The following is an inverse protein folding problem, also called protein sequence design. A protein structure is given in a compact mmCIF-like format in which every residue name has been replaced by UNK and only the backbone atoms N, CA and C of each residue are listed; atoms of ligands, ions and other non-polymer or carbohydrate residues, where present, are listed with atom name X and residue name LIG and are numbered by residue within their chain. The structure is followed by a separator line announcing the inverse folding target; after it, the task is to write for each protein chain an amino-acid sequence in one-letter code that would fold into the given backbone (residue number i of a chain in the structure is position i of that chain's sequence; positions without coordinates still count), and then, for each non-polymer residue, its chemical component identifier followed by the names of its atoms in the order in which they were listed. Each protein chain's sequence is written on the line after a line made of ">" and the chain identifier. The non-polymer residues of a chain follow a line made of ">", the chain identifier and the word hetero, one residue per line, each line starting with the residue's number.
data_IF_557190770525
#
_entry.id   IF_557190770525
#
_cell.length_a   1.000
_cell.length_b   1.000
_cell.length_c   1.000
_cell.angle_alpha   90.00
_cell.angle_beta   90.00
_cell.angle_gamma   90.00
#
_symmetry.space_group_name_H-M   'P 1'
#
loop_
_entity.id
_entity.type
_entity.pdbx_description
1 polymer ?
#
# COMPACT_ATOMS: atom_id res chain seq x y z
N UNK A 1 -17.94 2.75 -6.63
CA UNK A 1 -17.62 2.03 -7.75
C UNK A 1 -18.01 0.74 -7.38
N UNK A 2 -18.39 -0.68 -7.92
CA UNK A 2 -18.68 -1.90 -7.45
C UNK A 2 -17.80 -2.82 -8.85
N UNK A 3 -17.27 -3.69 -8.22
CA UNK A 3 -16.26 -4.24 -9.44
C UNK A 3 -16.40 -5.86 -8.90
N UNK A 4 -16.27 -6.83 -9.84
CA UNK A 4 -16.25 -8.10 -10.17
C UNK A 4 -16.04 -8.74 -8.95
N UNK A 5 -14.44 -8.50 -9.59
CA UNK A 5 -13.10 -9.11 -8.47
C UNK A 5 -12.18 -8.01 -8.01
N UNK A 6 -11.10 -8.27 -7.53
CA UNK A 6 -9.84 -7.76 -7.19
C UNK A 6 -9.12 -7.27 -8.70
N UNK A 7 -8.68 -8.79 -9.15
CA UNK A 7 -8.24 -9.01 -10.46
C UNK A 7 -8.70 -8.18 -11.55
N UNK A 8 -10.16 -7.95 -11.82
CA UNK A 8 -10.99 -7.01 -12.52
C UNK A 8 -11.01 -5.46 -12.81
N UNK A 9 -10.61 -4.83 -10.68
CA UNK A 9 -9.93 -3.82 -10.19
C UNK A 9 -8.95 -2.96 -11.28
N UNK A 10 -7.90 -4.12 -10.71
CA UNK A 10 -6.51 -3.77 -11.31
C UNK A 10 -6.06 -3.68 -12.62
N UNK A 11 -6.94 -4.54 -13.64
CA UNK A 11 -7.00 -4.44 -14.63
C UNK A 11 -7.50 -3.02 -15.27
N UNK A 12 -8.53 -2.24 -14.69
CA UNK A 12 -9.42 -1.58 -14.88
C UNK A 12 -8.50 -0.15 -14.48
N UNK A 13 -7.83 0.06 -13.41
CA UNK A 13 -6.70 0.75 -13.28
C UNK A 13 -5.14 0.36 -14.27
N UNK A 14 -5.33 -0.19 -14.51
CA UNK A 14 -4.15 -0.42 -15.85
C UNK A 14 -4.35 0.00 -17.33
N UNK A 15 -5.75 0.05 -17.54
CA UNK A 15 -6.24 0.96 -18.56
C UNK A 15 -6.05 2.39 -18.37
N UNK A 16 -6.08 3.09 -17.49
CA UNK A 16 -5.68 4.94 -16.89
C UNK A 16 -4.49 4.96 -16.92
N UNK A 17 -3.48 3.50 -16.78
CA UNK A 17 -1.70 3.88 -16.80
C UNK A 17 -1.59 3.22 -18.63
N UNK A 18 -2.48 2.55 -19.11
CA UNK A 18 -1.35 1.61 -20.27
C UNK A 18 -0.29 2.78 -21.13
N UNK A 19 -0.11 3.61 -20.62
CA UNK A 19 1.43 4.66 -21.81
C UNK A 19 2.12 3.85 -20.56
N UNK A 20 2.29 3.18 -19.34
CA UNK A 20 3.63 2.84 -19.07
C UNK A 20 3.68 1.27 -19.84
N UNK A 21 2.73 0.66 -20.10
CA UNK A 21 3.08 -0.81 -21.05
C UNK A 21 4.68 -0.62 -21.80
N UNK A 22 5.24 -2.09 -20.81
CA UNK A 22 6.98 -2.12 -21.27
C UNK A 22 7.61 -0.79 -20.91
N UNK A 23 7.11 0.05 -19.77
CA UNK A 23 8.13 0.91 -19.19
C UNK A 23 9.06 0.33 -17.90
N UNK A 24 9.82 0.72 -17.23
CA UNK A 24 10.08 0.14 -16.11
C UNK A 24 9.45 0.92 -15.41
N UNK A 25 8.31 0.31 -14.55
CA UNK A 25 7.33 0.39 -13.54
C UNK A 25 7.43 -0.64 -12.33
N UNK A 26 7.00 -0.45 -11.37
CA UNK A 26 6.81 -1.03 -10.25
C UNK A 26 5.72 -1.01 -9.37
N UNK A 27 4.63 -1.50 -9.40
CA UNK A 27 3.34 -2.06 -8.70
C UNK A 27 3.57 -1.87 -7.57
N UNK A 28 3.22 -0.85 -6.55
CA UNK A 28 3.83 -1.19 -4.76
C UNK A 28 2.73 -1.29 -4.24
N UNK A 29 1.77 -2.40 -3.94
CA UNK A 29 0.61 -3.05 -2.57
C UNK A 29 1.20 -1.93 -1.51
N UNK A 30 0.17 -1.41 -1.09
CA UNK A 30 0.15 -0.89 0.16
C UNK A 30 -0.67 -1.64 1.26
N UNK A 31 -1.06 -2.68 1.10
CA UNK A 31 -2.12 -3.39 1.81
C UNK A 31 -1.76 -4.88 1.38
N UNK A 32 -1.97 -5.76 2.08
CA UNK A 32 -2.23 -7.38 1.74
C UNK A 32 -3.18 -7.36 0.84
N UNK A 33 -4.10 -6.73 1.26
CA UNK A 33 -5.91 -7.23 0.54
C UNK A 33 -5.16 -6.54 -0.82
N UNK A 34 -5.00 -5.57 -1.06
CA UNK A 34 -4.45 -4.86 -2.65
C UNK A 34 -3.65 -5.76 -3.12
N UNK A 35 -2.60 -6.50 -2.73
CA UNK A 35 -2.03 -7.21 -4.10
C UNK A 35 -2.68 -7.93 -4.83
N UNK A 36 -3.97 -8.44 -4.88
CA UNK A 36 -4.85 -9.27 -5.90
C UNK A 36 -5.10 -8.50 -7.23
N UNK A 37 -5.12 -7.07 -6.78
CA UNK A 37 -5.44 -5.73 -7.45
C UNK A 37 -3.88 -5.56 -8.27
N UNK A 38 -2.96 -5.18 -7.42
CA UNK A 38 -1.40 -5.14 -8.14
C UNK A 38 -1.14 -6.03 -8.94
N UNK A 39 -1.65 -7.37 -8.83
CA UNK A 39 -1.21 -9.02 -9.73
C UNK A 39 -1.93 -8.27 -11.43
N UNK A 40 -3.28 -7.57 -11.26
CA UNK A 40 -4.23 -7.77 -12.61
C UNK A 40 -3.33 -6.23 -12.94
N UNK A 41 -3.25 -5.52 -12.79
CA UNK A 41 -2.74 -4.23 -12.66
C UNK A 41 -1.29 -4.10 -13.28
N UNK A 42 -0.41 -4.90 -12.84
CA UNK A 42 0.83 -5.53 -13.35
C UNK A 42 1.20 -6.64 -14.22
N UNK A 43 0.19 -7.07 -14.31
CA UNK A 43 0.36 -8.39 -15.53
C UNK A 43 -0.19 -7.67 -17.00
N UNK A 44 -0.98 -6.40 -16.82
CA UNK A 44 -1.39 -5.60 -17.68
C UNK A 44 -0.06 -4.86 -18.67
N UNK A 45 0.32 -4.20 -17.54
CA UNK A 45 1.02 -2.84 -18.10
C UNK A 45 2.72 -3.64 -17.91
N UNK A 46 2.85 -4.74 -17.78
CA UNK A 46 4.28 -5.68 -17.96
C UNK A 46 5.00 -5.07 -17.00
N UNK A 47 4.71 -4.92 -15.48
CA UNK A 47 5.33 -4.27 -14.16
C UNK A 47 5.95 -5.51 -13.44
N UNK A 48 6.54 -5.18 -12.44
CA UNK A 48 6.48 -6.12 -11.18
C UNK A 48 5.97 -5.56 -10.37
N UNK A 49 5.86 -6.38 -9.46
CA UNK A 49 4.88 -6.16 -7.77
C UNK A 49 5.71 -6.43 -6.45
N UNK A 50 5.74 -4.62 -6.06
CA UNK A 50 6.80 -4.40 -4.64
C UNK A 50 5.63 -4.64 -3.60
N UNK A 51 5.53 -5.92 -2.84
CA UNK A 51 4.83 -5.37 -1.28
C UNK A 51 5.29 -4.57 -0.59
N UNK A 52 4.64 -3.55 0.00
CA UNK A 52 5.20 -2.53 0.90
C UNK A 52 4.12 -2.61 1.70
N UNK A 53 4.11 -4.02 2.64
CA UNK A 53 2.92 -4.09 3.76
C UNK A 53 3.50 -3.60 5.10
N UNK A 54 2.55 -2.94 6.15
CA UNK A 54 3.15 -2.27 6.72
C UNK A 54 1.40 -3.21 8.18
N UNK A 55 2.39 -2.89 9.45
CA UNK A 55 1.45 -2.67 10.72
C UNK A 55 0.99 -1.68 11.12
N UNK A 56 -0.07 -1.84 11.65
CA UNK A 56 -1.19 -0.73 12.35
C UNK A 56 -0.98 -0.67 13.61
N UNK A 57 -0.13 0.36 14.29
CA UNK A 57 -0.16 0.24 16.10
C UNK A 57 -1.56 1.30 16.69
N UNK A 58 -1.92 0.41 17.52
CA UNK A 58 -3.30 0.66 18.15
C UNK A 58 -2.64 0.33 19.72
N UNK A 59 -2.72 2.03 20.72
CA UNK A 59 -2.32 1.78 21.96
C UNK A 59 -3.78 1.29 22.77
N UNK A 60 -3.88 0.17 23.39
CA UNK A 60 -5.02 -0.01 24.25
C UNK A 60 -5.72 0.87 25.35
N UNK A 61 -6.66 1.31 24.97
CA UNK A 61 -7.84 2.02 25.34
C UNK A 61 -7.84 3.32 24.90
N UNK A 62 -7.23 3.82 23.33
CA UNK A 62 -6.89 4.53 22.21
C UNK A 62 -7.46 3.50 20.91
N UNK A 63 -8.71 3.40 20.55
CA UNK A 63 -9.36 2.98 19.23
C UNK A 63 -8.41 3.34 17.94
N UNK A 64 -7.54 4.61 17.79
CA UNK A 64 -6.90 5.06 16.62
C UNK A 64 -5.74 4.67 16.40
N UNK A 65 -5.91 4.46 15.20
CA UNK A 65 -4.47 4.00 14.51
C UNK A 65 -3.38 5.12 14.91
N UNK A 66 -2.44 4.66 15.72
CA UNK A 66 -1.28 5.64 15.80
C UNK A 66 -0.69 6.02 15.40
N UNK A 67 -0.32 5.09 14.36
CA UNK A 67 0.85 5.28 13.13
C UNK A 67 1.40 3.53 12.68
N UNK A 68 1.97 3.60 12.00
CA UNK A 68 2.43 2.05 11.13
C UNK A 68 3.85 2.01 11.15
N UNK A 69 4.15 0.77 11.39
CA UNK A 69 5.78 -0.09 11.04
C UNK A 69 5.67 -0.58 9.56
N UNK A 70 6.49 -0.65 9.02
CA UNK A 70 7.54 -0.56 7.55
C UNK A 70 8.18 -1.72 7.75
N UNK A 71 8.54 -2.47 7.17
CA UNK A 71 9.17 -3.83 6.22
C UNK A 71 10.45 -3.31 6.76
N UNK A 72 11.09 -1.54 6.90
CA UNK A 72 12.34 -1.67 7.40
C UNK A 72 12.29 -1.60 9.06
N UNK A 73 11.18 -1.71 9.64
CA UNK A 73 11.14 -1.78 10.93
C UNK A 73 10.74 0.34 11.80
N UNK A 74 10.72 0.95 10.61
CA UNK A 74 10.96 2.32 10.97
C UNK A 74 9.14 2.41 10.90
N UNK A 75 8.74 3.29 11.99
CA UNK A 75 7.82 3.85 12.50
C UNK A 75 7.35 4.99 11.83
N UNK A 76 5.85 5.28 11.25
CA UNK A 76 5.18 6.62 10.91
C UNK A 76 4.23 6.88 11.23
N UNK A 77 3.92 7.89 12.23
CA UNK A 77 2.72 8.50 12.97
C UNK A 77 1.77 8.78 11.94
N UNK A 78 0.58 8.18 12.29
CA UNK A 78 -0.92 8.57 11.74
C UNK A 78 -0.15 10.61 11.48
N UNK A 79 -0.60 10.71 10.18
CA UNK A 79 -0.90 11.97 9.78
C UNK A 79 -1.42 12.89 10.49
N UNK A 80 -3.02 11.87 10.63
CA UNK A 80 -4.20 12.83 11.16
C UNK A 80 -4.15 13.17 12.88
N UNK A 81 -2.92 12.48 13.79
CA UNK A 81 -2.39 13.33 14.27
C UNK A 81 -1.73 14.29 14.54
N UNK A 82 -2.60 15.84 15.19
CA UNK A 82 -1.63 16.75 15.64
C UNK A 82 -0.63 16.59 16.69
N UNK A 83 0.50 17.53 16.69
CA UNK A 83 1.43 17.38 17.21
C UNK A 83 1.66 17.47 18.70
N UNK A 84 0.29 18.08 19.23
CA UNK A 84 -0.21 17.85 20.86
C UNK A 84 -0.47 16.54 21.40
N UNK A 85 -0.78 15.70 20.47
CA UNK A 85 -1.46 14.37 20.49
C UNK A 85 -0.91 13.71 20.92
N UNK A 86 0.75 13.53 19.52
CA UNK A 86 1.90 12.53 19.34
C UNK A 86 2.39 12.56 20.56
N UNK A 87 2.80 14.02 21.02
CA UNK A 87 3.55 14.28 22.25
C UNK A 87 3.05 13.96 23.12
N UNK A 88 1.77 14.25 23.80
CA UNK A 88 1.08 13.37 24.46
C UNK A 88 1.17 11.91 24.73
N UNK A 89 0.71 11.20 23.98
CA UNK A 89 1.11 9.68 23.33
C UNK A 89 2.40 8.91 23.92
N UNK A 90 3.51 10.26 23.15
CA UNK A 90 5.07 9.58 23.57
C UNK A 90 5.37 9.64 25.33
N UNK A 91 4.43 11.11 25.94
CA UNK A 91 5.18 11.25 27.17
C UNK A 91 4.22 10.08 28.14
N UNK A 92 3.01 10.07 27.59
CA UNK A 92 2.34 8.81 28.62
C UNK A 92 2.01 7.60 28.80
N UNK A 93 2.81 7.20 27.27
CA UNK A 93 2.39 6.02 26.97
C UNK A 93 3.32 5.38 25.72
N UNK A 94 5.18 5.87 26.28
CA UNK A 94 5.97 5.51 25.79
C UNK A 94 6.26 4.11 25.55
N UNK A 95 6.32 3.39 26.90
CA UNK A 95 6.76 2.46 27.39
C UNK A 95 6.02 1.13 26.51
N UNK A 96 4.52 1.52 26.00
CA UNK A 96 3.22 0.34 25.51
C UNK A 96 3.57 0.74 24.21
N UNK A 97 4.12 1.86 23.64
CA UNK A 97 4.28 2.19 21.95
C UNK A 97 5.53 1.23 21.34
N UNK A 98 6.62 1.48 22.34
CA UNK A 98 7.80 0.93 22.06
C UNK A 98 7.62 -0.78 21.75
N UNK A 99 6.72 -1.22 23.08
CA UNK A 99 6.61 -2.19 23.08
C UNK A 99 5.58 -3.21 21.77
N UNK A 100 4.88 -2.39 21.51
CA UNK A 100 3.61 -2.29 20.66
C UNK A 100 4.39 -2.11 18.96
N UNK A 101 5.46 -1.47 18.79
CA UNK A 101 6.34 -1.56 17.63
C UNK A 101 7.04 -2.57 17.55
N UNK A 102 7.83 -3.09 18.57
CA UNK A 102 8.34 -4.32 18.61
C UNK A 102 7.71 -5.74 17.88
N UNK A 103 6.23 -5.62 18.75
CA UNK A 103 5.53 -6.69 18.57
C UNK A 103 4.91 -6.88 17.22
N UNK A 104 4.15 -5.96 16.35
CA UNK A 104 4.12 -5.19 15.59
C UNK A 104 5.46 -5.09 13.87
N UNK A 105 6.23 -4.85 14.61
CA UNK A 105 7.36 -5.14 13.40
C UNK A 105 7.89 -6.90 13.56
N UNK A 106 7.63 -7.93 14.38
CA UNK A 106 8.26 -8.98 14.50
C UNK A 106 6.98 -9.53 13.70
N UNK A 107 5.64 -9.25 13.93
CA UNK A 107 4.44 -10.12 13.16
C UNK A 107 4.65 -9.44 11.88
N UNK A 108 5.09 -8.45 11.72
CA UNK A 108 4.79 -7.93 9.96
C UNK A 108 6.09 -8.82 9.23
N UNK A 109 7.40 -9.29 9.82
CA UNK A 109 8.36 -9.95 9.24
C UNK A 109 7.70 -11.13 9.06
N UNK A 110 7.27 -11.81 9.63
CA UNK A 110 6.64 -13.39 9.76
C UNK A 110 5.11 -13.34 8.60
N UNK A 111 4.52 -12.09 8.29
CA UNK A 111 4.22 -11.83 6.96
C UNK A 111 4.54 -12.28 5.65
N UNK A 112 5.93 -11.13 5.94
CA UNK A 112 6.51 -10.91 4.87
C UNK A 112 7.31 -11.99 4.01
N UNK A 113 7.79 -12.98 5.23
CA UNK A 113 8.95 -14.30 4.69
C UNK A 113 7.61 -15.52 3.90
N UNK A 114 6.68 -14.87 4.16
CA UNK A 114 5.68 -15.54 3.23
C UNK A 114 5.74 -15.44 1.58
N UNK A 115 5.68 -13.85 1.83
CA UNK A 115 6.04 -13.45 0.11
C UNK A 115 7.09 -13.75 -0.30
N UNK A 116 7.93 -14.19 0.26
CA UNK A 116 9.81 -13.67 -0.39
C UNK A 116 10.44 -12.34 0.06
N UNK A 117 11.99 -12.08 -0.47
CA UNK A 117 12.36 -10.96 0.21
C UNK A 117 12.24 -10.23 -1.53
N UNK A 118 12.42 -9.30 -0.98
CA UNK A 118 11.57 -8.05 -1.85
C UNK A 118 12.97 -6.81 -1.51
N UNK A 119 13.79 -6.47 -2.67
CA UNK A 119 14.70 -5.37 -2.38
C UNK A 119 14.54 -3.86 -2.71
N UNK A 120 14.65 -3.27 -2.29
CA UNK A 120 14.30 -1.51 -2.41
C UNK A 120 15.26 -0.84 -3.28
N UNK A 121 16.45 -1.54 -3.46
CA UNK A 121 17.18 -1.09 -4.71
C UNK A 121 16.22 -1.50 -6.11
N UNK A 122 15.52 -2.33 -6.22
CA UNK A 122 15.01 -2.69 -7.47
C UNK A 122 14.19 -1.47 -7.72
N UNK A 123 13.46 -0.59 -6.93
CA UNK A 123 12.72 0.69 -7.01
C UNK A 123 13.62 1.90 -8.08
N UNK A 124 14.68 1.90 -7.57
CA UNK A 124 15.61 2.63 -7.83
C UNK A 124 15.39 3.25 -9.71
N UNK A 125 15.36 4.61 -10.06
CA UNK A 125 15.16 4.37 -11.42
C UNK A 125 14.07 4.32 -12.19
N UNK A 126 12.81 3.72 -11.28
CA UNK A 126 11.59 3.62 -12.17
C UNK A 126 10.64 3.66 -11.77
N UNK A 127 9.37 3.99 -12.70
CA UNK A 127 8.33 4.93 -12.25
C UNK A 127 7.55 3.86 -11.39
N UNK A 128 6.98 4.63 -10.36
CA UNK A 128 6.66 3.04 -8.79
C UNK A 128 5.44 3.98 -8.71
N UNK A 129 4.13 2.95 -9.18
CA UNK A 129 2.70 2.88 -8.94
C UNK A 129 2.30 2.24 -7.22
N UNK A 130 1.88 3.69 -6.89
CA UNK A 130 1.15 2.83 -4.96
C UNK A 130 -0.18 2.70 -5.80
N UNK A 131 -0.43 1.46 -4.98
CA UNK A 131 -2.27 0.58 -5.40
C UNK A 131 -2.56 0.43 -4.31
N UNK A 132 -3.83 0.93 -4.30
CA UNK A 132 -4.70 0.49 -3.40
C UNK A 132 -5.79 0.13 -4.23
N UNK A 133 -6.31 -1.31 -3.44
CA UNK A 133 -7.97 -1.41 -3.85
C UNK A 133 -9.42 -0.47 -2.98
N UNK A 134 -9.27 -0.59 -2.00
CA UNK A 134 -10.23 0.19 -1.32
C UNK A 134 -8.84 1.14 -0.40
N UNK A 135 -8.47 2.52 -1.01
CA UNK A 135 -7.72 3.22 0.05
C UNK A 135 -8.72 4.02 1.18
N UNK A 136 -8.94 3.60 2.58
CA UNK A 136 -9.76 4.15 3.42
C UNK A 136 -9.50 5.61 4.33
N UNK A 137 -7.60 5.31 4.62
CA UNK A 137 -7.09 6.95 4.85
C UNK A 137 -5.94 7.04 4.45
N UNK A 138 -5.19 7.79 4.60
CA UNK A 138 -3.55 8.49 3.69
C UNK A 138 -2.55 7.90 4.90
N UNK A 139 -2.56 7.21 6.20
CA UNK A 139 -1.73 6.66 6.33
C UNK A 139 -1.05 5.37 6.39
N UNK A 140 -1.30 4.73 5.05
CA UNK A 140 -0.28 3.71 4.19
C UNK A 140 0.87 4.69 3.56
N UNK A 141 0.16 6.01 2.39
CA UNK A 141 0.53 6.76 1.32
C UNK A 141 1.79 7.80 2.68
N UNK A 142 1.56 8.03 3.78
CA UNK A 142 2.49 8.88 4.52
C UNK A 142 3.59 7.66 4.87
N UNK A 143 3.27 6.11 5.23
CA UNK A 143 4.29 5.25 5.24
C UNK A 143 4.76 4.99 4.30
N UNK A 144 4.85 4.74 2.93
CA UNK A 144 4.94 4.52 1.96
C UNK A 144 5.76 5.48 0.90
N UNK A 145 5.72 6.63 1.22
CA UNK A 145 6.74 7.98 0.99
C UNK A 145 7.56 8.09 1.75
N UNK A 146 7.55 7.94 3.47
CA UNK A 146 8.32 7.71 4.48
C UNK A 146 9.89 6.62 4.25
N UNK A 147 9.08 5.42 3.62
CA UNK A 147 10.19 4.45 2.95
C UNK A 147 10.70 4.20 2.09
N UNK A 148 9.92 5.58 0.60
CA UNK A 148 10.90 5.45 -0.02
C UNK A 148 11.86 7.08 -0.31
N UNK A 149 11.72 7.65 0.75
CA UNK A 149 12.84 8.95 0.65
C UNK A 149 14.26 8.16 0.65
N UNK A 150 14.61 7.53 1.14
CA UNK A 150 16.08 7.29 0.20
C UNK A 150 16.04 6.70 -1.35
N UNK A 151 15.14 6.68 -1.64
CA UNK A 151 14.72 6.15 -3.29
C UNK A 151 14.59 7.18 -3.97
N UNK A 152 15.88 6.65 -5.00
CA UNK A 152 15.54 7.59 -6.65
C UNK A 152 14.79 7.14 -7.55
N UNK A 153 13.15 7.26 -7.24
CA UNK A 153 12.49 6.88 -8.28
C UNK A 153 12.46 7.83 -9.81
N UNK A 154 11.91 7.44 -10.93
CA UNK A 154 11.65 8.52 -11.93
C UNK A 154 10.58 9.55 -11.99
N UNK A 155 9.29 8.03 -11.26
CA UNK A 155 8.10 9.19 -11.09
C UNK A 155 7.46 8.46 -10.29
N UNK A 156 6.06 8.83 -9.24
CA UNK A 156 5.55 8.37 -8.62
C UNK A 156 3.91 8.42 -8.84
N UNK A 157 3.37 7.41 -9.10
CA UNK A 157 1.84 7.93 -9.50
C UNK A 157 0.82 7.17 -8.22
N UNK A 158 -0.37 7.33 -7.80
CA UNK A 158 -1.50 7.02 -6.75
C UNK A 158 -2.35 6.94 -7.79
N UNK A 159 -2.53 5.48 -7.72
CA UNK A 159 -3.42 4.66 -7.80
C UNK A 159 -4.40 3.57 -6.70
N UNK A 160 -5.85 4.18 -7.22
CA UNK A 160 -6.99 3.81 -6.35
C UNK A 160 -8.28 3.16 -7.11
N UNK A 161 -8.83 2.04 -6.40
CA UNK A 161 -10.00 1.51 -6.94
C UNK A 161 -11.32 2.68 -6.36
N UNK A 162 -11.87 2.63 -5.20
CA UNK A 162 -12.70 3.03 -4.34
C UNK A 162 -11.26 4.04 -3.73
N UNK A 163 -11.44 5.24 -3.14
CA UNK A 163 -10.54 5.96 -2.53
C UNK A 163 -11.01 7.34 -1.84
N UNK A 164 -10.99 7.55 -0.31
CA UNK A 164 -11.60 7.95 0.72
C UNK A 164 -11.06 9.77 0.20
N UNK A 165 -12.03 10.70 0.03
CA UNK A 165 -11.75 11.75 -0.40
C UNK A 165 -10.25 12.47 0.24
N UNK A 166 -10.05 12.69 1.32
CA UNK A 166 -9.08 12.49 2.23
C UNK A 166 -7.40 12.05 1.87
N UNK A 167 -8.12 10.71 1.35
CA UNK A 167 -6.56 10.11 0.39
C UNK A 167 -6.10 10.31 -0.75
N UNK A 168 -7.41 10.76 -1.76
CA UNK A 168 -7.36 11.27 -2.83
C UNK A 168 -6.49 12.60 -3.19
N UNK A 169 -7.15 14.12 -2.08
CA UNK A 169 -6.56 14.65 -1.97
C UNK A 169 -5.01 14.30 -1.64
N UNK A 170 -4.73 13.58 -0.68
CA UNK A 170 -3.52 13.46 -0.48
C UNK A 170 -2.24 12.45 -1.53
N UNK A 171 -2.75 11.90 -2.28
CA UNK A 171 -2.65 11.61 -3.64
C UNK A 171 -2.21 12.40 -4.81
N UNK A 172 -3.00 13.30 -4.73
CA UNK A 172 -2.96 14.42 -5.84
C UNK A 172 -1.68 15.52 -5.61
N UNK A 173 -1.43 15.43 -3.79
CA UNK A 173 -0.31 16.68 -3.49
C UNK A 173 1.14 16.14 -3.09
N UNK A 174 1.17 14.51 -3.48
CA UNK A 174 1.88 13.78 -3.04
C UNK A 174 2.85 13.10 -4.05
N UNK A 175 1.69 12.63 -5.36
CA UNK A 175 2.43 12.18 -6.16
C UNK A 175 2.08 12.81 -8.12
N UNK A 176 3.23 12.42 -9.08
CA UNK A 176 3.15 13.03 -10.07
C UNK A 176 1.77 12.67 -10.83
N UNK A 177 1.52 11.71 -10.79
CA UNK A 177 -0.20 11.50 -11.40
C UNK A 177 -0.63 10.87 -10.33
N UNK A 178 -1.94 10.89 -10.57
CA UNK A 178 -3.37 10.02 -9.46
C UNK A 178 -4.60 9.85 -9.94
N UNK A 179 -4.74 8.64 -9.90
CA UNK A 179 -6.20 7.95 -10.50
C UNK A 179 -6.86 7.06 -9.21
N UNK A 180 -7.78 7.95 -9.12
CA UNK A 180 -8.77 7.03 -8.33
C UNK A 180 -10.07 7.00 -9.50
N UNK A 181 -10.30 5.45 -9.33
CA UNK A 181 -11.52 5.34 -10.08
C UNK A 181 -12.81 5.61 -9.62
N UNK A 182 -12.93 5.65 -8.24
CA UNK A 182 -14.06 6.97 -7.37
C UNK A 182 -13.65 7.30 -6.71
N UNK A 183 -13.97 8.36 -6.04
CA UNK A 183 -13.69 9.44 -5.11
C UNK A 183 -15.02 9.41 -3.45
N UNK A 184 -14.82 9.14 -2.80
CA UNK A 184 -15.77 8.67 -1.93
C UNK A 184 -15.84 9.49 -0.66
N UNK A 185 -16.98 10.12 0.07
CA UNK A 185 -16.89 10.57 1.89
C UNK A 185 -17.12 9.80 2.56
N UNK A 186 -17.29 9.04 2.19
CA UNK A 186 -17.82 7.63 3.20
C UNK A 186 -17.42 6.76 2.87
N UNK A 187 -16.75 5.21 3.56
CA UNK A 187 -16.49 4.14 3.18
C UNK A 187 -16.89 3.23 3.43
N UNK A 188 -17.27 1.87 2.67
CA UNK A 188 -17.87 0.33 3.63
C UNK A 188 -17.08 0.01 3.78
N UNK A 189 -17.04 -1.30 4.41
CA UNK A 189 -15.76 -2.15 4.60
C UNK A 189 -15.37 -2.88 2.93
N UNK A 190 -13.98 -3.31 2.68
CA UNK A 190 -13.68 -3.47 1.46
C UNK A 190 -14.77 -4.40 0.81
N UNK A 191 -15.32 -5.65 1.49
CA UNK A 191 -15.97 -6.64 0.92
C UNK A 191 -17.32 -6.06 0.22
N UNK A 192 -17.93 -4.90 0.42
CA UNK A 192 -18.57 -4.37 0.16
C UNK A 192 -18.97 -4.02 -1.01
N UNK A 193 -17.45 -3.61 -2.07
CA UNK A 193 -17.39 -3.10 -3.48
C UNK A 193 -17.34 -4.15 -4.69
N UNK A 194 -16.89 -5.66 -3.73
CA UNK A 194 -16.73 -7.34 -4.63
C UNK A 194 -17.54 -7.82 -4.48
N UNK A 195 -18.43 -7.88 -5.58
CA UNK A 195 -19.13 -9.17 -5.90
C UNK A 195 -18.85 -10.77 -5.76
N UNK A 196 -17.21 -10.53 -6.21
CA UNK A 196 -16.41 -12.62 -5.99
C UNK A 196 -15.16 -11.94 -4.64
N UNK A 197 -15.31 -12.94 -3.90
CA UNK A 197 -14.18 -12.72 -3.11
C UNK A 197 -12.86 -13.29 -3.73
N UNK A 198 -12.46 -13.20 -4.36
CA UNK A 198 -11.02 -12.93 -4.94
C UNK A 198 -9.72 -13.00 -3.99
N UNK A 199 -9.05 -13.88 -3.17
CA UNK A 199 -8.38 -13.94 -2.04
C UNK A 199 -7.47 -15.17 -2.08
N UNK A 200 -6.22 -14.89 -3.33
CA UNK A 200 -5.25 -15.51 -3.39
C UNK A 200 -4.15 -15.89 -1.99
N UNK A 201 -4.33 -16.79 -1.55
CA UNK A 201 -3.12 -17.06 -0.32
C UNK A 201 -2.08 -16.35 -0.56
N UNK A 202 -1.30 -16.51 0.68
CA UNK A 202 -0.08 -15.49 0.56
C UNK A 202 0.96 -16.79 -0.55
N UNK A 203 1.03 -18.11 -0.37
CA UNK A 203 1.47 -18.59 -1.60
C UNK A 203 1.32 -18.18 -2.63
N UNK A 204 -0.34 -18.39 -3.14
CA UNK A 204 -0.45 -18.50 -4.30
C UNK A 204 -0.12 -16.52 -4.97
N UNK A 205 0.16 -15.95 -4.31
CA UNK A 205 0.03 -14.04 -4.15
C UNK A 205 1.53 -14.38 -4.75
N UNK A 206 2.62 -14.96 -3.92
CA UNK A 206 4.29 -15.20 -3.88
C UNK A 206 4.52 -15.75 -5.43
N UNK A 207 4.00 -16.97 -5.80
CA UNK A 207 4.08 -17.70 -6.83
C UNK A 207 3.70 -16.35 -7.68
N UNK A 208 2.61 -15.78 -7.86
CA UNK A 208 2.10 -15.00 -9.16
C UNK A 208 2.67 -13.89 -8.93
N UNK A 209 3.16 -13.19 -8.05
CA UNK A 209 4.72 -12.18 -8.29
C UNK A 209 6.04 -12.75 -8.42
N UNK A 210 5.92 -13.69 -8.29
CA UNK A 210 7.94 -14.20 -8.32
C UNK A 210 7.22 -14.51 -10.30
N UNK A 211 6.42 -15.19 -10.77
CA UNK A 211 6.40 -15.05 -12.19
C UNK A 211 6.15 -14.17 -13.01
N UNK A 212 5.59 -13.08 -12.51
CA UNK A 212 5.38 -12.07 -13.16
C UNK A 212 6.60 -11.24 -13.20
N UNK A 213 7.67 -11.43 -12.24
CA UNK A 213 8.89 -10.74 -12.32
C UNK A 213 10.02 -11.47 -12.71
N UNK A 214 9.63 -12.55 -13.69
CA UNK A 214 10.52 -13.57 -14.11
C UNK A 214 10.91 -13.71 -15.34
N UNK A 215 9.48 -13.29 -16.23
CA UNK A 215 9.17 -12.42 -17.80
C UNK A 215 9.85 -11.42 -17.82
N UNK A 216 10.17 -10.42 -17.43
CA UNK A 216 10.87 -9.19 -17.40
C UNK A 216 12.16 -9.22 -17.09
N UNK A 217 13.06 -10.45 -16.72
CA UNK A 217 15.05 -10.34 -17.19
C UNK A 217 15.03 -10.69 -18.44
#
# INVERSE_FOLDING_TARGET
>A
MYYINRIELGRTLAGRVSDLKGQEAVVIALKEDALTACIGLASEINAWVFPLLSKRIIIPGDPRVVGLIDPAGMFTWNPDLEKPQRDGIELESRSVLEDMKRQAFSELNRILDQYGTFSKDGLSGRVLLFTGDIVEDRIEIAMALEYLKSVRYRALYGLGGNVDSTAADYFHLQTDKDVALDVMTHMFPAEHYFEQKDSYTPEECRLLVTNISQYWT
#
